data_IF_451124246236
#
_entry.id   IF_451124246236
#
_cell.length_a   1.000
_cell.length_b   1.000
_cell.length_c   1.000
_cell.angle_alpha   90.00
_cell.angle_beta   90.00
_cell.angle_gamma   90.00
#
_symmetry.space_group_name_H-M   'P 1'
#
loop_
_entity.id
_entity.type
_entity.pdbx_description
1 polymer ?
#
# COMPACT_ATOMS: atom_id res chain seq x y z
N UNK A 1 11.81 -11.57 -10.21
CA UNK A 1 12.34 -11.98 -8.81
C UNK A 1 11.17 -11.22 -8.03
N UNK A 2 10.92 -12.07 -6.90
CA UNK A 2 10.10 -11.16 -5.91
C UNK A 2 10.27 -10.25 -5.23
N UNK A 3 9.49 -9.22 -4.95
CA UNK A 3 10.01 -7.56 -4.23
C UNK A 3 10.08 -7.78 -2.91
N UNK A 4 9.69 -8.92 -1.98
CA UNK A 4 9.57 -8.93 -1.03
C UNK A 4 10.75 -9.11 0.16
N UNK A 5 11.25 -7.86 0.53
CA UNK A 5 12.14 -7.85 1.66
C UNK A 5 13.46 -7.45 0.14
N UNK A 6 13.16 -6.66 -0.35
CA UNK A 6 13.60 -5.85 -1.53
C UNK A 6 13.75 -4.22 -0.36
N UNK A 7 15.17 -3.16 -0.80
CA UNK A 7 14.62 -2.07 -0.91
C UNK A 7 14.06 -1.24 -1.70
N UNK A 8 13.02 -0.63 -1.85
CA UNK A 8 12.14 0.44 -2.41
C UNK A 8 13.48 1.05 -3.29
N UNK A 9 13.15 0.92 -4.58
CA UNK A 9 14.06 2.00 -5.81
C UNK A 9 13.54 3.49 -5.55
N UNK A 10 14.64 4.33 -6.04
CA UNK A 10 14.70 5.50 -5.76
C UNK A 10 13.52 5.95 -7.00
N UNK A 11 12.53 7.00 -6.67
CA UNK A 11 11.54 7.33 -7.32
C UNK A 11 11.35 8.95 -7.21
N UNK A 12 10.58 9.68 -8.02
CA UNK A 12 9.95 11.33 -7.89
C UNK A 12 9.16 11.29 -8.57
N UNK A 13 7.91 11.82 -7.88
CA UNK A 13 6.35 11.58 -8.46
C UNK A 13 5.86 12.60 -7.97
N UNK A 14 4.71 13.02 -8.34
CA UNK A 14 3.70 14.25 -7.91
C UNK A 14 2.83 13.78 -7.17
N UNK A 15 1.92 14.44 -6.11
CA UNK A 15 0.45 13.59 -6.24
C UNK A 15 -0.32 14.71 -4.96
N UNK A 16 -1.35 14.68 -5.63
CA UNK A 16 -2.47 15.44 -4.68
C UNK A 16 -2.87 15.23 -3.60
N UNK A 17 -2.49 16.12 -2.37
CA UNK A 17 -2.87 15.91 -1.29
C UNK A 17 -3.80 16.79 -0.39
N UNK A 18 -4.77 16.96 -0.18
CA UNK A 18 -5.37 17.70 0.58
C UNK A 18 -5.81 19.09 -0.13
N UNK A 19 -5.91 19.46 -1.47
CA UNK A 19 -5.70 20.32 -2.19
C UNK A 19 -4.62 21.16 -2.45
N UNK A 20 -3.90 20.26 -2.18
CA UNK A 20 -2.20 21.12 -2.89
C UNK A 20 -1.62 19.51 -3.59
N UNK A 21 -0.40 20.06 -4.54
CA UNK A 21 0.55 19.13 -4.63
C UNK A 21 1.53 19.02 -4.22
N UNK A 22 2.34 17.90 -3.97
CA UNK A 22 2.99 17.60 -3.11
C UNK A 22 4.00 16.64 -3.92
N UNK A 23 5.31 16.74 -3.79
CA UNK A 23 6.55 15.48 -4.17
C UNK A 23 6.53 14.95 -3.49
N UNK A 24 6.41 13.90 -3.67
CA UNK A 24 6.70 12.15 -3.04
C UNK A 24 8.06 11.20 -3.51
N UNK A 25 8.89 11.05 -2.41
CA UNK A 25 10.47 10.36 -3.11
C UNK A 25 10.01 9.07 -2.30
N UNK A 26 11.17 8.21 -2.42
CA UNK A 26 11.67 7.09 -1.44
C UNK A 26 11.68 7.76 -0.19
N UNK A 27 12.56 9.05 -0.27
CA UNK A 27 12.99 9.59 1.87
C UNK A 27 11.62 9.94 1.76
N UNK A 28 10.21 9.90 1.27
CA UNK A 28 9.22 10.16 2.03
C UNK A 28 8.91 9.16 2.71
N UNK A 29 8.90 7.47 2.43
CA UNK A 29 8.99 6.51 2.94
C UNK A 29 9.55 6.28 3.98
N UNK A 30 10.36 6.81 4.55
CA UNK A 30 11.33 6.78 5.58
C UNK A 30 11.14 6.87 7.12
N UNK A 31 11.51 6.28 8.15
CA UNK A 31 11.12 6.61 9.42
C UNK A 31 9.48 6.31 9.97
N UNK A 32 8.57 6.20 8.37
CA UNK A 32 7.59 5.70 8.89
C UNK A 32 6.84 4.11 8.15
N UNK A 33 6.09 3.40 8.69
CA UNK A 33 5.39 2.53 7.54
C UNK A 33 4.92 2.91 6.86
N UNK A 34 4.20 2.65 5.40
CA UNK A 34 3.66 2.90 3.96
C UNK A 34 3.44 1.86 3.46
N UNK A 35 2.14 2.23 3.02
CA UNK A 35 0.69 1.02 2.51
C UNK A 35 0.86 1.85 0.90
N UNK A 36 1.37 1.39 -0.06
CA UNK A 36 1.16 2.00 -1.47
C UNK A 36 0.63 0.82 -2.00
N UNK A 37 -0.54 1.74 -2.76
CA UNK A 37 -2.00 1.00 -3.37
C UNK A 37 -1.93 1.41 -5.05
N UNK A 38 -1.60 0.21 -5.49
CA UNK A 38 -1.70 1.04 -7.01
C UNK A 38 -2.95 0.35 -7.76
N UNK A 39 -3.49 0.92 -8.31
CA UNK A 39 -4.85 0.57 -9.14
C UNK A 39 -4.66 1.07 -10.51
N UNK A 40 -5.37 0.51 -11.94
CA UNK A 40 -5.66 0.97 -13.10
C UNK A 40 -5.22 2.07 -13.28
N UNK A 41 -6.71 2.59 -13.04
CA UNK A 41 -6.84 4.20 -13.50
C UNK A 41 -7.97 5.27 -12.57
N UNK A 42 -7.85 6.24 -12.39
CA UNK A 42 -9.13 7.07 -12.03
C UNK A 42 -9.89 7.44 -12.88
N UNK A 43 -11.17 7.60 -12.62
CA UNK A 43 -12.74 7.57 -12.75
C UNK A 43 -13.09 5.91 -13.72
N UNK A 44 -12.39 5.10 -12.88
CA UNK A 44 -13.41 3.65 -13.42
C UNK A 44 -14.29 3.50 -12.48
N UNK A 45 -14.59 1.77 -12.60
CA UNK A 45 -15.52 1.26 -11.96
C UNK A 45 -15.20 0.54 -10.35
N UNK A 46 -13.66 -0.03 -10.05
CA UNK A 46 -13.49 -0.73 -9.19
C UNK A 46 -12.66 0.05 -8.25
N UNK A 47 -11.99 1.12 -9.16
CA UNK A 47 -10.93 1.89 -8.38
C UNK A 47 -11.19 3.27 -7.42
N UNK A 48 -12.52 3.61 -7.29
CA UNK A 48 -13.09 4.70 -6.35
C UNK A 48 -13.34 3.56 -4.88
N UNK A 49 -14.18 2.66 -5.27
CA UNK A 49 -14.29 1.79 -3.61
C UNK A 49 -13.40 1.32 -3.47
N UNK A 50 -12.10 0.75 -3.74
CA UNK A 50 -10.87 0.67 -3.35
C UNK A 50 -10.37 2.26 -2.18
N UNK A 51 -10.37 3.10 -2.87
CA UNK A 51 -10.42 4.28 -2.56
C UNK A 51 -10.95 4.52 -1.40
N UNK A 52 -12.55 4.08 -1.22
CA UNK A 52 -13.52 4.52 -0.41
C UNK A 52 -13.19 3.70 1.08
N UNK A 53 -12.87 2.25 0.18
CA UNK A 53 -12.66 1.19 1.98
C UNK A 53 -11.35 2.17 2.29
N UNK A 54 -9.89 2.30 1.89
CA UNK A 54 -8.96 3.25 2.50
C UNK A 54 -9.50 4.31 3.14
N UNK A 55 -10.21 5.23 2.11
CA UNK A 55 -10.45 6.06 3.22
C UNK A 55 -11.09 5.86 4.65
N UNK A 56 -12.07 4.94 4.57
CA UNK A 56 -12.54 4.49 5.63
C UNK A 56 -11.96 4.41 6.74
N UNK A 57 -11.19 3.24 6.46
CA UNK A 57 -9.55 2.35 7.48
C UNK A 57 -8.60 3.58 7.62
N UNK A 58 -8.63 4.94 7.43
CA UNK A 58 -7.31 5.57 7.06
C UNK A 58 -7.35 6.10 8.36
N UNK A 59 -8.01 6.63 9.38
CA UNK A 59 -7.69 6.91 10.70
C UNK A 59 -7.04 5.72 11.84
N UNK A 60 -7.37 4.10 11.41
CA UNK A 60 -6.45 3.02 11.82
C UNK A 60 -5.20 2.80 11.24
N UNK A 61 -5.50 3.40 9.95
CA UNK A 61 -3.51 3.30 9.57
C UNK A 61 -2.58 4.46 10.64
N UNK A 62 -3.08 5.63 10.39
CA UNK A 62 -2.66 6.70 10.88
C UNK A 62 -2.85 6.50 12.21
N UNK A 63 -3.26 5.80 13.16
CA UNK A 63 -3.15 5.13 14.28
C UNK A 63 -1.76 4.53 14.66
N UNK A 64 -1.64 3.57 13.66
CA UNK A 64 -0.68 2.39 13.65
C UNK A 64 0.83 3.11 13.08
N UNK A 65 0.37 4.73 12.72
CA UNK A 65 1.62 5.37 12.46
C UNK A 65 2.13 5.17 11.02
N UNK A 66 0.88 4.37 10.17
CA UNK A 66 1.39 4.03 8.66
C UNK A 66 0.56 4.90 7.97
N UNK A 67 1.37 5.93 6.96
CA UNK A 67 0.86 6.51 5.90
C UNK A 67 0.35 5.61 4.35
N UNK A 68 -0.92 6.23 3.83
CA UNK A 68 -1.33 5.31 2.98
C UNK A 68 -1.00 6.08 1.73
N UNK A 69 -0.84 5.44 0.19
CA UNK A 69 -0.72 5.94 -0.79
C UNK A 69 -1.33 5.45 -1.72
N UNK A 70 -2.26 6.16 -2.52
CA UNK A 70 -2.48 5.87 -4.12
C UNK A 70 -1.99 6.13 -5.45
N UNK A 71 -1.83 5.04 -6.06
CA UNK A 71 -0.93 5.41 -6.59
C UNK A 71 -1.95 4.85 -8.21
N UNK A 72 -1.73 5.56 -9.63
CA UNK A 72 -2.20 5.30 -10.83
C UNK A 72 -1.15 6.11 -11.79
N UNK A 73 -1.30 5.28 -13.38
CA UNK A 73 -0.75 6.05 -14.03
C UNK A 73 -0.97 7.32 -14.49
N UNK A 74 -2.04 7.69 -14.15
CA UNK A 74 -2.40 9.35 -14.36
C UNK A 74 -1.59 10.03 -13.78
N UNK A 75 -2.29 11.91 -14.03
CA UNK A 75 -1.74 12.70 -13.40
C UNK A 75 -1.85 13.23 -11.80
N UNK A 76 -1.72 13.46 -11.25
CA UNK A 76 -1.75 14.53 -10.37
C UNK A 76 -2.88 15.36 -10.36
N UNK A 77 -3.01 16.06 -11.83
CA UNK A 77 -4.10 16.97 -12.21
C UNK A 77 -5.41 16.25 -12.12
N UNK A 78 -5.06 15.11 -12.81
CA UNK A 78 -6.45 14.34 -12.63
C UNK A 78 -7.04 13.70 -11.46
N UNK A 79 -6.36 13.34 -10.67
CA UNK A 79 -6.43 13.09 -9.39
C UNK A 79 -6.94 14.18 -8.69
N UNK A 80 -6.94 15.41 -8.64
CA UNK A 80 -7.33 16.32 -8.27
C UNK A 80 -8.98 16.44 -8.88
N UNK A 81 -9.29 16.37 -10.02
CA UNK A 81 -10.12 16.28 -10.56
C UNK A 81 -11.40 15.31 -10.14
N UNK A 82 -10.80 14.04 -9.97
CA UNK A 82 -11.50 13.07 -9.43
C UNK A 82 -11.69 12.83 -8.05
N UNK A 83 -10.93 13.59 -7.09
CA UNK A 83 -11.24 13.81 -5.78
C UNK A 83 -12.21 14.51 -5.33
N UNK A 84 -12.92 16.18 -6.59
CA UNK A 84 -13.68 16.45 -6.54
C UNK A 84 -14.62 16.07 -7.05
N UNK A 85 -14.61 15.45 -7.54
CA UNK A 85 -15.87 15.11 -8.60
C UNK A 85 -16.57 13.47 -8.17
N UNK A 86 -15.73 12.96 -7.32
CA UNK A 86 -16.11 11.44 -6.94
C UNK A 86 -16.36 11.51 -5.24
N UNK A 87 -17.84 11.29 -5.07
CA UNK A 87 -18.07 11.38 -3.63
C UNK A 87 -17.26 10.10 -3.21
N UNK A 88 -17.00 9.36 -3.51
CA UNK A 88 -16.32 8.10 -3.19
C UNK A 88 -14.45 8.66 -2.72
N UNK A 89 -13.90 9.12 -3.56
CA UNK A 89 -12.87 9.65 -3.81
C UNK A 89 -12.27 11.10 -2.71
N UNK A 90 -13.38 11.47 -2.42
CA UNK A 90 -13.59 13.27 -1.62
C UNK A 90 -13.01 12.80 -0.32
N UNK A 91 -13.49 11.60 -0.32
CA UNK A 91 -13.08 11.09 1.18
C UNK A 91 -11.62 11.16 1.62
N UNK A 92 -10.98 10.75 0.53
CA UNK A 92 -9.41 10.30 0.87
C UNK A 92 -8.86 11.80 1.55
N UNK A 93 -8.04 11.21 2.45
CA UNK A 93 -7.02 12.26 3.18
C UNK A 93 -5.57 12.04 3.00
N UNK A 94 -5.48 10.84 2.12
CA UNK A 94 -3.88 10.84 2.09
C UNK A 94 -3.67 10.82 0.46
N UNK A 95 -2.13 11.25 0.18
CA UNK A 95 -1.57 11.15 -1.17
C UNK A 95 -2.42 10.62 -2.32
N UNK A 96 -2.49 11.07 -3.15
CA UNK A 96 -3.33 10.20 -4.29
C UNK A 96 -1.90 10.73 -5.59
N UNK A 97 -0.56 9.79 -5.66
CA UNK A 97 0.19 10.01 -6.48
C UNK A 97 0.22 9.52 -8.15
N UNK A 98 0.35 10.61 -8.99
CA UNK A 98 0.27 10.76 -10.23
C UNK A 98 1.48 10.19 -10.96
N UNK A 99 1.83 8.92 -11.41
CA UNK A 99 2.89 7.68 -12.19
C UNK A 99 2.74 8.15 -13.77
N UNK A 100 2.90 9.19 -14.11
CA UNK A 100 2.42 9.27 -15.90
C UNK A 100 4.27 8.66 -16.36
N UNK A 101 4.97 8.48 -16.04
CA UNK A 101 6.18 8.21 -16.45
C UNK A 101 6.19 6.46 -16.31
N UNK A 102 5.20 6.07 -15.33
CA UNK A 102 5.37 4.56 -15.13
C UNK A 102 6.82 3.86 -14.90
N UNK A 103 7.68 4.98 -14.23
CA UNK A 103 8.54 4.52 -13.79
C UNK A 103 8.26 4.13 -12.29
N UNK A 104 7.09 4.42 -11.39
CA UNK A 104 7.03 3.44 -10.21
C UNK A 104 6.50 2.29 -9.88
N UNK A 105 5.55 2.38 -11.36
CA UNK A 105 4.57 1.31 -11.41
C UNK A 105 5.62 0.21 -11.67
N UNK A 106 6.40 0.53 -13.14
CA UNK A 106 7.36 -0.33 -12.85
C UNK A 106 8.66 -1.10 -12.36
N UNK A 107 8.90 -0.30 -10.98
CA UNK A 107 9.76 -0.35 -9.91
C UNK A 107 8.95 -1.28 -9.41
N UNK A 108 7.85 -1.07 -8.78
CA UNK A 108 6.92 -2.32 -8.30
C UNK A 108 6.58 -2.93 -9.09
N UNK A 109 7.15 -3.74 -10.42
CA UNK A 109 7.02 -4.57 -11.20
C UNK A 109 5.48 -4.99 -11.15
N UNK A 110 4.38 -3.96 -11.40
CA UNK A 110 3.20 -3.84 -11.52
C UNK A 110 2.34 -3.39 -12.80
N UNK A 111 3.07 -2.84 -13.45
CA UNK A 111 3.14 -2.36 -14.72
C UNK A 111 2.61 -3.60 -15.71
N UNK A 112 1.36 -3.42 -16.79
CA UNK A 112 1.09 -3.67 -17.86
C UNK A 112 1.75 -2.93 -18.94
N UNK A 113 2.19 -4.07 -19.73
CA UNK A 113 3.10 -2.81 -20.94
C UNK A 113 1.81 -2.59 -21.80
N UNK A 114 1.17 -3.63 -21.87
CA UNK A 114 0.52 -3.61 -23.56
C UNK A 114 -0.61 -2.66 -23.41
N UNK A 115 -0.98 -2.18 -22.03
CA UNK A 115 -2.25 -1.00 -21.50
C UNK A 115 -1.63 0.22 -21.09
N UNK A 116 -0.84 0.22 -20.56
CA UNK A 116 -0.25 1.48 -19.61
C UNK A 116 -0.24 2.00 -18.55
N UNK A 117 -1.44 0.67 -17.92
CA UNK A 117 -1.96 0.75 -16.48
C UNK A 117 -1.11 -0.08 -15.37
N UNK A 118 -1.41 -0.19 -14.45
CA UNK A 118 -1.04 -0.71 -13.21
C UNK A 118 -2.28 -1.79 -12.83
N UNK A 119 -1.51 -2.75 -12.72
CA UNK A 119 -2.04 -4.44 -11.66
C UNK A 119 -2.75 -3.47 -10.07
N UNK A 120 -3.66 -4.47 -9.70
CA UNK A 120 -4.13 -3.95 -8.34
C UNK A 120 -3.02 -4.61 -7.34
N UNK A 121 -2.00 -3.84 -7.45
CA UNK A 121 -1.26 -3.96 -6.23
C UNK A 121 -1.09 -3.58 -5.25
N UNK A 122 -0.85 -4.21 -3.75
CA UNK A 122 -0.97 -3.45 -2.29
C UNK A 122 0.48 -3.72 -1.69
N UNK A 123 1.36 -2.98 -1.45
CA UNK A 123 2.96 -2.98 -1.03
C UNK A 123 2.86 -2.14 0.96
N UNK A 124 2.73 -3.04 1.72
CA UNK A 124 3.58 -2.62 2.98
C UNK A 124 5.08 -2.63 3.53
N UNK A 125 5.18 -1.25 3.48
CA UNK A 125 6.92 -1.01 3.52
C UNK A 125 7.20 -0.15 4.98
N UNK A 126 8.18 -1.14 5.38
CA UNK A 126 8.55 -0.81 6.55
C UNK A 126 9.60 0.42 6.85
N UNK A 127 9.58 1.19 8.04
CA UNK A 127 10.75 2.13 8.24
C UNK A 127 11.87 2.67 7.74
N UNK A 128 12.41 1.53 7.92
CA UNK A 128 13.91 1.39 6.53
C UNK A 128 13.29 1.09 5.00
N UNK A 129 12.50 2.07 4.91
CA UNK A 129 11.90 1.32 3.26
C UNK A 129 12.03 -0.23 2.46
N UNK A 130 12.10 -1.16 3.50
CA UNK A 130 12.18 -2.34 2.90
C UNK A 130 10.62 -2.74 2.71
N UNK A 131 9.98 -3.65 1.82
CA UNK A 131 8.88 -4.49 1.06
C UNK A 131 8.56 -5.50 2.64
N UNK A 132 7.69 -5.55 3.29
CA UNK A 132 7.51 -6.14 3.76
C UNK A 132 6.14 -7.58 3.62
N UNK A 133 5.11 -6.80 2.34
CA UNK A 133 3.86 -7.73 2.75
C UNK A 133 3.56 -7.10 1.15
N UNK A 134 3.32 -8.18 0.06
CA UNK A 134 2.63 -7.97 -1.23
C UNK A 134 1.65 -8.99 -1.80
N UNK A 135 0.68 -7.92 -2.39
CA UNK A 135 -0.59 -8.69 -3.01
C UNK A 135 -0.58 -8.21 -4.16
N UNK A 136 -1.39 -8.81 -4.73
CA UNK A 136 -1.51 -8.31 -6.33
C UNK A 136 -2.86 -8.84 -6.99
N UNK A 137 -3.44 -8.32 -7.66
CA UNK A 137 -4.81 -8.91 -8.25
C UNK A 137 -4.99 -8.78 -9.37
N UNK A 138 -5.54 -9.49 -10.52
CA UNK A 138 -6.19 -9.16 -11.53
C UNK A 138 -7.13 -8.25 -11.19
N UNK A 139 -6.94 -7.57 -12.31
CA UNK A 139 -7.70 -5.95 -12.81
C UNK A 139 -9.27 -5.81 -12.29
N UNK A 140 -10.17 -7.26 -12.63
CA UNK A 140 -10.91 -7.66 -12.45
C UNK A 140 -11.61 -8.26 -10.74
N UNK A 141 -10.58 -8.05 -10.00
CA UNK A 141 -10.84 -8.44 -8.56
C UNK A 141 -10.09 -7.12 -7.45
N UNK A 142 -11.17 -6.70 -6.83
CA UNK A 142 -11.04 -5.35 -5.83
C UNK A 142 -10.68 -6.60 -4.82
N UNK A 143 -9.88 -5.37 -4.00
CA UNK A 143 -8.96 -5.66 -2.63
C UNK A 143 -10.11 -5.13 -1.62
N UNK A 144 -9.60 -5.76 -0.45
CA UNK A 144 -10.09 -5.60 1.21
C UNK A 144 -8.55 -4.82 1.52
N UNK A 145 -9.32 -3.61 1.93
CA UNK A 145 -8.18 -2.88 2.93
C UNK A 145 -7.98 -3.25 4.43
N UNK A 146 -9.16 -3.92 4.64
CA UNK A 146 -9.22 -4.74 6.22
C UNK A 146 -8.05 -5.92 6.05
N UNK A 147 -7.57 -6.30 5.18
CA UNK A 147 -6.86 -7.54 5.12
C UNK A 147 -5.30 -6.86 5.06
N UNK A 148 -5.19 -5.82 3.93
CA UNK A 148 -4.14 -4.73 4.60
C UNK A 148 -3.48 -4.31 5.62
N UNK A 149 -4.97 -4.23 6.61
CA UNK A 149 -4.46 -3.41 7.84
C UNK A 149 -3.72 -4.72 8.80
N UNK A 150 -4.83 -5.92 8.82
CA UNK A 150 -4.25 -7.27 9.34
C UNK A 150 -2.87 -7.15 8.59
N UNK A 151 -2.71 -7.70 7.51
CA UNK A 151 -1.07 -7.83 7.44
C UNK A 151 -0.23 -7.05 7.98
N UNK A 152 -0.86 -5.53 8.28
CA UNK A 152 0.25 -4.31 8.17
C UNK A 152 0.74 -4.78 9.74
N UNK A 153 -0.34 -4.84 10.82
CA UNK A 153 -0.58 -5.21 12.17
C UNK A 153 0.42 -6.01 12.30
N UNK A 154 0.11 -7.34 11.41
CA UNK A 154 1.19 -8.25 11.64
C UNK A 154 2.77 -8.12 11.17
N UNK A 155 2.78 -7.37 10.44
CA UNK A 155 4.58 -6.81 9.37
C UNK A 155 4.59 -5.90 10.98
N UNK A 156 4.19 -4.85 11.79
CA UNK A 156 4.79 -4.18 12.80
C UNK A 156 4.84 -5.06 14.12
N UNK A 157 4.10 -5.72 14.53
CA UNK A 157 4.39 -7.27 15.32
C UNK A 157 5.44 -7.50 15.34
N UNK A 158 5.92 -8.06 14.55
CA UNK A 158 6.99 -9.06 14.00
C UNK A 158 8.07 -8.55 14.08
N UNK A 159 8.32 -6.67 13.63
CA UNK A 159 9.18 -5.60 13.55
C UNK A 159 9.08 -5.63 15.40
N UNK A 160 8.47 -5.38 15.94
CA UNK A 160 8.80 -4.86 17.23
C UNK A 160 8.97 -6.09 18.49
N UNK A 161 9.03 -7.31 18.02
CA UNK A 161 8.84 -8.68 18.62
C UNK A 161 9.98 -9.09 17.72
N UNK A 162 10.93 -9.46 17.82
CA UNK A 162 12.38 -10.12 17.23
C UNK A 162 12.41 -11.42 17.62
N UNK A 163 12.23 -12.22 17.03
CA UNK A 163 12.24 -13.64 17.22
C UNK A 163 10.42 -14.33 17.39
N UNK A 164 9.61 -13.55 17.22
CA UNK A 164 8.30 -13.93 17.12
C UNK A 164 7.93 -14.15 15.95
N UNK A 165 6.47 -15.30 15.74
CA UNK A 165 5.69 -15.21 14.21
C UNK A 165 4.48 -15.25 14.54
N UNK A 166 4.21 -14.55 13.73
CA UNK A 166 2.27 -14.44 13.22
C UNK A 166 1.99 -16.02 12.82
N UNK A 167 1.11 -16.80 13.41
CA UNK A 167 0.29 -18.18 12.89
C UNK A 167 -0.47 -17.85 12.00
N UNK A 168 -0.79 -18.53 10.95
CA UNK A 168 -2.11 -18.42 10.17
C UNK A 168 -3.24 -17.78 10.71
N UNK A 169 -3.98 -16.72 10.01
CA UNK A 169 -5.38 -16.31 10.80
C UNK A 169 -5.13 -15.22 11.43
N UNK A 170 -3.76 -14.93 11.94
CA UNK A 170 -3.18 -14.22 13.40
C UNK A 170 -3.91 -12.94 12.59
N UNK A 171 -4.31 -12.40 14.25
CA UNK A 171 -5.21 -10.91 14.61
C UNK A 171 -4.65 -10.25 15.76
N UNK A 172 -4.38 -9.00 16.13
CA UNK A 172 -3.46 -8.18 17.13
C UNK A 172 -4.45 -8.68 18.60
N UNK A 173 -3.69 -8.96 19.04
CA UNK A 173 -4.26 -9.59 20.38
C UNK A 173 -4.53 -11.40 20.55
N UNK A 174 -4.02 -12.01 19.66
CA UNK A 174 -3.79 -13.70 19.18
C UNK A 174 -2.79 -14.24 19.69
N UNK A 175 -2.79 -14.84 19.87
CA UNK A 175 -1.30 -16.26 20.29
C UNK A 175 -0.27 -16.25 19.08
N UNK A 176 0.67 -15.49 19.51
CA UNK A 176 2.10 -15.77 18.87
C UNK A 176 2.88 -17.00 18.49
N UNK A 177 3.65 -17.37 17.87
CA UNK A 177 4.71 -18.94 18.12
C UNK A 177 5.98 -18.15 18.21
N UNK A 178 6.82 -18.43 18.81
CA UNK A 178 8.30 -18.38 19.35
C UNK A 178 9.37 -19.64 18.54
N UNK A 179 9.67 -19.50 17.69
CA UNK A 179 10.50 -20.09 16.83
C UNK A 179 11.67 -21.03 17.61
N UNK A 180 11.68 -22.24 18.08
CA UNK A 180 13.08 -22.95 18.94
C UNK A 180 12.71 -24.39 18.40
N UNK A 181 14.05 -25.09 18.85
CA UNK A 181 14.28 -26.33 18.33
C UNK A 181 13.27 -26.92 18.94
N UNK A 182 12.39 -27.09 20.33
CA UNK A 182 11.36 -27.61 20.82
C UNK A 182 10.41 -27.60 20.11
N UNK A 183 10.19 -26.83 19.68
CA UNK A 183 8.96 -26.41 18.47
C UNK A 183 8.75 -27.09 17.56
N UNK A 184 9.79 -27.24 16.66
CA UNK A 184 10.23 -28.06 15.55
C UNK A 184 9.25 -29.57 15.66
N UNK A 185 8.52 -29.60 14.50
CA UNK A 185 7.56 -31.14 14.83
C UNK A 185 6.26 -30.98 15.92
N UNK A 186 6.19 -29.97 16.37
CA UNK A 186 4.73 -29.60 17.74
C UNK A 186 3.43 -29.32 17.01
N UNK A 187 3.47 -28.38 16.02
CA UNK A 187 2.46 -27.79 15.71
C UNK A 187 1.85 -28.45 14.17
#
# INVERSE_FOLDING_TARGET
MSLINTQVQPFKVEAFHNGKFIEVTEASLKGKWSTLIFMPAAFTFNCPTEVEDAADNYAEFQKLGTEVYIVTTDTHFAHKVWHETSPAVGKAKFPLIGDPTHKLTRAFGVHIEEEGLALRGTFVINPDGIIKTVEVHDNAIARDVKETLRKLKAAQYVAKNPGQVCPAKWNEGAATLTPSLDLVGKI
#
